data_IF_521830562669
#
_entry.id   IF_521830562669
#
_cell.length_a   1.000
_cell.length_b   1.000
_cell.length_c   1.000
_cell.angle_alpha   90.00
_cell.angle_beta   90.00
_cell.angle_gamma   90.00
#
_symmetry.space_group_name_H-M   'P 1'
#
loop_
_entity.id
_entity.type
_entity.pdbx_description
1 polymer ?
#
# COMPACT_ATOMS: atom_id res chain seq x y z
N UNK A 1 35.33 37.60 -23.89
CA UNK A 1 34.63 36.52 -24.31
C UNK A 1 34.82 35.62 -23.08
N UNK A 2 33.22 35.87 -22.13
CA UNK A 2 33.49 34.56 -21.08
C UNK A 2 32.89 33.53 -21.91
N UNK A 3 33.61 31.95 -21.54
CA UNK A 3 33.46 30.91 -22.11
C UNK A 3 32.38 30.73 -20.69
N UNK A 4 31.33 30.76 -20.54
CA UNK A 4 30.25 30.18 -19.70
C UNK A 4 30.37 28.40 -19.65
N UNK A 5 31.27 28.38 -19.00
CA UNK A 5 31.30 26.46 -18.99
C UNK A 5 30.00 26.07 -18.50
N UNK A 6 29.13 25.45 -19.19
CA UNK A 6 27.66 25.01 -18.55
C UNK A 6 28.07 23.34 -17.73
N UNK A 7 29.14 23.61 -17.16
CA UNK A 7 29.03 22.26 -16.43
C UNK A 7 28.14 22.47 -15.19
N UNK A 8 27.38 21.64 -14.37
CA UNK A 8 27.07 21.82 -13.06
C UNK A 8 28.18 21.70 -12.23
N UNK A 9 28.30 22.56 -11.13
CA UNK A 9 28.98 22.65 -10.16
C UNK A 9 28.62 21.36 -9.31
N UNK A 10 29.43 20.49 -8.99
CA UNK A 10 28.89 19.91 -7.64
C UNK A 10 29.75 19.64 -6.88
N UNK A 11 29.13 19.74 -5.70
CA UNK A 11 30.20 19.90 -4.44
C UNK A 11 30.78 18.20 -4.48
N UNK A 12 31.98 18.54 -4.58
CA UNK A 12 33.09 17.37 -4.71
C UNK A 12 33.30 16.39 -3.51
N UNK A 13 33.16 17.21 -2.74
CA UNK A 13 33.68 16.74 -0.57
C UNK A 13 32.31 16.20 -0.45
N UNK A 14 31.60 15.04 0.04
CA UNK A 14 30.36 15.25 1.21
C UNK A 14 31.07 13.83 2.34
N UNK A 15 30.43 14.80 3.22
CA UNK A 15 30.88 13.89 4.57
C UNK A 15 29.64 13.23 5.22
N UNK A 16 29.24 11.63 5.44
CA UNK A 16 28.38 11.49 6.22
C UNK A 16 28.78 10.74 7.68
N UNK A 17 28.25 10.79 8.57
CA UNK A 17 28.54 10.44 10.13
C UNK A 17 27.12 9.64 10.70
N UNK A 18 27.58 8.77 11.03
CA UNK A 18 26.42 7.79 12.02
C UNK A 18 26.09 8.86 13.57
N UNK A 19 24.82 8.59 13.24
CA UNK A 19 24.36 9.20 14.41
C UNK A 19 22.76 8.74 14.50
N UNK A 20 22.28 9.45 15.58
CA UNK A 20 21.12 9.03 16.48
C UNK A 20 20.15 10.10 15.78
N UNK A 21 18.61 9.92 15.67
CA UNK A 21 18.08 10.68 15.75
C UNK A 21 17.86 11.99 16.92
N UNK A 22 17.67 11.13 17.65
CA UNK A 22 18.02 11.70 19.18
C UNK A 22 19.53 13.02 18.92
N UNK A 23 20.41 12.75 18.34
CA UNK A 23 21.34 13.84 18.63
C UNK A 23 21.10 14.90 16.84
N UNK A 24 20.38 14.59 16.28
CA UNK A 24 20.39 15.16 15.17
C UNK A 24 19.22 16.14 15.49
N UNK A 25 18.29 15.78 16.05
CA UNK A 25 17.11 17.04 16.99
C UNK A 25 17.46 17.41 17.88
N UNK A 26 18.74 17.47 18.86
CA UNK A 26 19.31 18.08 19.71
C UNK A 26 19.89 19.08 19.09
N UNK A 27 20.99 18.54 17.97
CA UNK A 27 21.08 19.46 16.95
C UNK A 27 20.46 20.40 16.55
N UNK A 28 19.76 20.09 15.78
CA UNK A 28 18.41 21.20 14.95
C UNK A 28 17.54 22.14 15.91
N UNK A 29 18.06 21.76 17.15
CA UNK A 29 17.56 22.78 18.38
C UNK A 29 18.30 23.85 18.93
N UNK A 30 19.60 24.15 18.46
CA UNK A 30 20.67 24.51 18.42
C UNK A 30 21.59 24.08 20.20
N UNK A 31 21.61 22.86 19.77
CA UNK A 31 22.55 22.28 20.92
C UNK A 31 23.63 21.94 20.57
N UNK A 32 25.06 22.19 21.32
CA UNK A 32 26.42 22.10 20.66
C UNK A 32 27.09 20.96 21.28
N UNK A 33 26.42 20.10 22.07
CA UNK A 33 27.71 19.35 22.41
C UNK A 33 26.40 17.47 22.24
N UNK A 34 26.23 17.36 20.90
CA UNK A 34 25.45 16.36 20.66
C UNK A 34 26.51 14.78 19.58
N UNK A 35 27.32 14.74 20.04
CA UNK A 35 27.91 13.25 19.24
C UNK A 35 29.43 14.11 17.88
N UNK A 36 28.68 13.03 16.70
CA UNK A 36 29.50 13.78 15.95
C UNK A 36 28.85 15.32 14.83
N UNK A 37 27.70 15.74 15.77
CA UNK A 37 27.01 16.97 15.15
C UNK A 37 27.97 18.20 16.08
N UNK A 38 28.07 17.80 16.67
CA UNK A 38 29.23 18.92 17.59
C UNK A 38 30.11 19.75 17.06
N UNK A 39 30.78 19.61 15.60
CA UNK A 39 31.60 19.91 14.90
C UNK A 39 30.94 21.03 13.49
N UNK A 40 29.58 20.75 13.53
CA UNK A 40 28.65 21.47 12.32
C UNK A 40 27.69 22.44 12.96
N UNK A 41 28.26 23.17 11.72
CA UNK A 41 27.09 24.32 12.05
C UNK A 41 25.87 24.87 11.52
N UNK A 42 24.56 24.78 12.05
CA UNK A 42 23.33 24.98 11.74
C UNK A 42 22.90 25.86 10.40
N UNK A 43 23.91 26.84 10.35
CA UNK A 43 23.93 28.34 9.50
C UNK A 43 24.77 27.68 7.79
N UNK A 44 25.15 26.51 7.64
CA UNK A 44 26.57 26.52 6.90
C UNK A 44 25.93 24.88 6.37
N UNK A 45 25.37 24.08 6.85
CA UNK A 45 24.93 22.86 6.43
C UNK A 45 23.62 22.26 6.33
N UNK A 46 23.58 22.05 5.10
CA UNK A 46 21.94 21.02 4.62
C UNK A 46 21.89 19.38 5.11
N UNK A 47 21.80 19.21 5.60
CA UNK A 47 21.97 17.45 6.44
C UNK A 47 19.91 17.01 6.25
N UNK A 48 20.46 15.45 5.55
CA UNK A 48 19.49 14.42 5.45
C UNK A 48 19.27 13.24 6.52
N UNK A 49 18.10 12.82 7.24
CA UNK A 49 18.28 12.06 8.16
C UNK A 49 17.32 10.51 7.58
N UNK A 50 18.01 9.35 8.09
CA UNK A 50 17.38 7.75 7.48
C UNK A 50 16.35 7.91 8.66
N UNK A 51 15.74 6.86 8.36
CA UNK A 51 14.09 6.89 9.21
C UNK A 51 13.30 5.35 9.79
N UNK A 52 12.50 5.62 10.67
CA UNK A 52 11.89 4.28 10.56
C UNK A 52 10.37 4.19 10.57
N UNK A 53 9.60 3.48 9.90
CA UNK A 53 8.66 3.51 9.95
C UNK A 53 7.59 2.42 9.77
N UNK A 54 6.33 2.28 10.26
CA UNK A 54 5.93 0.73 10.71
C UNK A 54 4.71 1.02 9.84
N UNK A 55 4.26 -0.03 9.50
CA UNK A 55 3.78 -0.14 8.39
C UNK A 55 2.68 -1.28 8.83
N UNK A 56 1.45 -1.51 9.13
CA UNK A 56 0.34 -2.30 9.10
C UNK A 56 -0.26 -2.92 7.80
N UNK A 57 -0.16 -3.65 7.24
CA UNK A 57 -0.54 -3.87 5.55
C UNK A 57 -1.51 -5.18 5.66
N UNK A 58 -2.57 -4.95 5.03
CA UNK A 58 -3.87 -5.48 4.96
C UNK A 58 -3.87 -6.56 3.41
N UNK A 59 -4.47 -6.98 3.27
CA UNK A 59 -4.28 -7.78 1.89
C UNK A 59 -6.01 -7.97 1.30
N UNK A 60 -6.21 -7.29 -0.08
CA UNK A 60 -7.19 -6.93 -0.76
C UNK A 60 -8.52 -7.89 -0.32
N UNK A 61 -8.22 -9.03 -0.06
CA UNK A 61 -9.47 -10.20 0.44
C UNK A 61 -10.06 -9.82 1.72
N UNK A 62 -9.60 -9.18 2.72
CA UNK A 62 -9.88 -8.52 3.86
C UNK A 62 -10.64 -7.05 3.61
N UNK A 63 -10.62 -6.79 2.66
CA UNK A 63 -11.56 -5.36 2.70
C UNK A 63 -12.60 -5.44 3.01
N UNK A 64 -13.75 -6.46 3.32
CA UNK A 64 -14.69 -6.37 3.81
C UNK A 64 -15.02 -6.56 5.31
N UNK A 65 -13.30 -6.97 6.27
CA UNK A 65 -13.10 -6.87 7.59
C UNK A 65 -12.75 -5.22 7.78
N UNK A 66 -12.37 -4.61 7.15
CA UNK A 66 -11.83 -3.10 7.05
C UNK A 66 -12.56 -2.12 7.26
N UNK A 67 -13.34 -2.26 6.97
CA UNK A 67 -15.18 -1.83 7.07
C UNK A 67 -14.84 -0.09 5.62
N UNK A 68 -14.87 -0.04 4.55
CA UNK A 68 -14.40 0.92 4.11
C UNK A 68 -15.70 1.97 4.12
N UNK A 69 -15.19 3.53 4.18
CA UNK A 69 -15.89 4.33 3.77
C UNK A 69 -16.91 4.67 2.82
N UNK A 70 -16.37 3.91 1.90
CA UNK A 70 -17.08 4.45 0.46
C UNK A 70 -17.16 3.59 -0.43
N UNK A 71 -17.39 3.95 -2.11
CA UNK A 71 -17.66 2.82 -3.20
C UNK A 71 -16.17 3.23 -3.59
N UNK A 72 -15.58 2.48 -4.37
CA UNK A 72 -14.19 2.97 -4.32
C UNK A 72 -14.03 3.38 -6.14
N UNK A 73 -14.44 4.70 -6.16
CA UNK A 73 -14.87 5.01 -7.48
C UNK A 73 -13.30 5.96 -7.95
N UNK A 74 -12.32 5.90 -6.54
CA UNK A 74 -11.33 7.37 -7.01
C UNK A 74 -10.57 6.06 -5.54
N UNK A 75 -9.77 4.76 -5.67
CA UNK A 75 -8.93 4.27 -4.63
C UNK A 75 -8.52 5.07 -3.56
N UNK A 76 -7.15 5.94 -3.72
CA UNK A 76 -6.88 6.89 -2.42
C UNK A 76 -7.73 7.24 -1.88
N UNK A 77 -8.99 7.47 -2.08
CA UNK A 77 -10.02 8.21 -1.04
C UNK A 77 -10.62 7.29 -0.32
N UNK A 78 -10.35 6.20 -0.10
CA UNK A 78 -11.64 4.68 0.48
C UNK A 78 -10.45 4.85 1.60
N UNK A 79 -11.08 4.87 2.94
CA UNK A 79 -10.90 4.84 4.01
C UNK A 79 -11.11 3.83 4.59
N UNK A 80 -10.61 3.23 5.85
CA UNK A 80 -11.40 2.43 7.47
C UNK A 80 -11.79 3.00 7.75
N UNK A 81 -12.97 2.57 8.51
CA UNK A 81 -13.51 3.27 9.71
C UNK A 81 -12.89 3.03 11.01
N UNK A 82 -12.18 1.90 10.73
CA UNK A 82 -11.40 1.21 12.32
C UNK A 82 -10.30 1.97 12.16
N UNK A 83 -10.06 2.57 13.79
CA UNK A 83 -8.11 2.63 13.96
C UNK A 83 -7.87 1.39 14.47
N UNK A 84 -6.56 1.25 13.63
CA UNK A 84 -6.22 0.31 13.57
C UNK A 84 -5.38 -0.44 14.69
N UNK A 85 -5.00 0.90 15.25
CA UNK A 85 -3.78 0.81 16.41
C UNK A 85 -4.70 0.49 17.57
N UNK A 86 -6.25 1.18 17.68
CA UNK A 86 -7.07 0.76 18.82
C UNK A 86 -8.53 0.21 18.56
N UNK A 87 -8.44 -0.98 17.72
CA UNK A 87 -10.09 -0.75 16.95
C UNK A 87 -11.04 -1.23 17.80
N UNK A 88 -12.10 -0.88 17.91
CA UNK A 88 -13.34 -0.93 18.04
C UNK A 88 -14.04 -2.42 17.64
N UNK A 89 -13.82 -3.03 18.69
CA UNK A 89 -14.58 -5.08 17.70
C UNK A 89 -15.85 -4.74 18.56
N UNK A 90 -16.42 -4.19 18.78
CA UNK A 90 -18.18 -4.25 19.61
C UNK A 90 -18.43 -3.46 17.97
N UNK A 91 -18.42 -1.62 17.79
CA UNK A 91 -18.76 -1.93 16.67
C UNK A 91 -17.65 -2.10 15.12
N UNK A 92 -16.92 -2.66 15.11
CA UNK A 92 -16.14 -3.18 14.33
C UNK A 92 -15.67 -4.86 14.18
N UNK A 93 -16.85 -5.76 14.48
CA UNK A 93 -16.61 -7.10 14.97
C UNK A 93 -15.74 -8.18 14.09
N UNK A 94 -16.04 -7.52 12.75
CA UNK A 94 -15.60 -8.75 11.49
C UNK A 94 -14.02 -7.92 11.37
N UNK A 95 -13.57 -6.86 11.85
CA UNK A 95 -11.95 -6.64 12.32
C UNK A 95 -10.99 -7.52 12.53
N UNK A 96 -11.64 -8.48 13.77
CA UNK A 96 -11.07 -9.54 14.08
C UNK A 96 -10.92 -10.73 13.04
N UNK A 97 -11.02 -10.82 12.03
CA UNK A 97 -10.84 -11.52 10.78
C UNK A 97 -10.12 -10.59 9.98
N UNK A 98 -9.38 -9.69 9.87
CA UNK A 98 -8.35 -9.15 9.16
C UNK A 98 -6.81 -9.79 9.70
N UNK A 99 -6.31 -9.52 8.57
CA UNK A 99 -4.88 -10.22 8.42
C UNK A 99 -3.75 -9.10 8.76
N UNK A 100 -3.07 -8.99 9.75
CA UNK A 100 -2.64 -7.52 9.79
C UNK A 100 -0.88 -8.33 9.64
N UNK A 101 -0.48 -7.66 8.75
CA UNK A 101 1.10 -8.06 8.27
C UNK A 101 2.14 -6.72 8.54
N UNK A 102 2.56 -6.70 9.40
CA UNK A 102 3.13 -5.68 10.67
C UNK A 102 4.98 -5.82 10.11
N UNK A 103 5.38 -4.63 9.54
CA UNK A 103 6.63 -4.15 9.34
C UNK A 103 7.46 -2.96 9.85
N UNK A 104 8.65 -2.77 10.59
CA UNK A 104 9.08 -1.47 10.95
C UNK A 104 10.21 -1.77 9.76
N UNK A 105 10.27 -0.78 8.78
CA UNK A 105 11.31 -0.81 7.93
C UNK A 105 12.13 0.34 8.63
N UNK A 106 13.71 -0.32 8.57
CA UNK A 106 15.09 0.17 9.03
C UNK A 106 15.80 1.38 7.81
N UNK A 107 16.18 2.34 8.15
CA UNK A 107 17.07 3.09 6.99
C UNK A 107 18.02 1.95 6.08
N UNK A 108 17.61 2.50 4.65
CA UNK A 108 17.57 1.91 3.33
C UNK A 108 17.54 0.18 3.31
N UNK A 109 16.06 0.62 3.69
CA UNK A 109 14.99 -0.70 3.61
C UNK A 109 14.17 -0.42 2.77
N UNK A 110 13.65 -0.99 1.64
CA UNK A 110 12.90 -0.94 0.52
C UNK A 110 11.16 -1.72 0.76
N UNK A 111 10.46 -1.30 0.98
CA UNK A 111 8.94 -1.99 1.01
C UNK A 111 8.10 -2.07 -0.01
N UNK A 112 7.56 -3.72 -0.62
CA UNK A 112 7.25 -3.20 -2.28
C UNK A 112 5.73 -3.83 -1.39
N UNK A 113 4.89 -2.81 -1.72
CA UNK A 113 3.26 -2.98 -1.31
C UNK A 113 2.64 -3.26 -2.80
N UNK A 114 1.90 -4.58 -2.74
CA UNK A 114 1.09 -4.80 -4.19
C UNK A 114 0.34 -3.94 -3.91
N UNK A 115 -0.22 -3.86 -5.51
CA UNK A 115 -1.45 -3.29 -5.75
C UNK A 115 -2.66 -3.34 -4.38
N UNK A 116 -3.67 -2.91 -4.55
CA UNK A 116 -5.15 -3.07 -3.59
C UNK A 116 -4.81 -3.21 -2.18
N UNK A 117 -3.30 -3.13 -1.86
CA UNK A 117 -3.23 -3.64 -0.34
C UNK A 117 -3.71 -2.12 0.35
N UNK A 118 -4.22 -2.56 1.45
CA UNK A 118 -4.48 -1.30 2.30
C UNK A 118 -3.41 -1.42 3.30
N UNK A 119 -3.21 -0.09 3.94
CA UNK A 119 -1.94 0.36 4.93
C UNK A 119 -2.33 0.95 5.35
N UNK A 120 -1.73 0.98 6.37
CA UNK A 120 -1.74 2.18 7.33
C UNK A 120 -0.26 2.20 7.72
N UNK A 121 0.35 3.42 8.05
CA UNK A 121 1.40 4.28 7.70
C UNK A 121 1.96 4.89 9.42
N UNK A 122 2.73 4.52 10.24
CA UNK A 122 2.69 5.48 11.47
C UNK A 122 4.27 5.67 11.27
N UNK A 123 4.67 6.61 11.68
CA UNK A 123 6.50 7.13 12.65
C UNK A 123 6.66 6.64 13.96
N UNK A 124 7.64 5.70 13.86
CA UNK A 124 8.09 5.46 15.27
C UNK A 124 9.14 5.98 16.00
N UNK A 125 9.66 7.31 15.05
CA UNK A 125 10.22 8.09 15.99
C UNK A 125 10.12 9.51 15.47
N UNK A 126 10.30 10.49 16.60
CA UNK A 126 9.39 11.59 16.25
C UNK A 126 10.28 12.41 15.25
N UNK A 127 10.70 12.18 14.61
CA UNK A 127 10.71 12.65 13.11
C UNK A 127 11.09 11.47 12.05
N UNK A 128 10.35 11.50 11.02
CA UNK A 128 10.89 10.24 9.49
C UNK A 128 10.83 11.04 8.34
N UNK A 129 11.98 11.00 7.49
CA UNK A 129 11.65 10.90 6.19
C UNK A 129 11.12 9.74 5.34
N UNK A 130 10.65 10.03 4.03
CA UNK A 130 10.11 9.00 2.90
C UNK A 130 10.62 9.07 2.04
N UNK A 131 10.85 8.32 1.18
CA UNK A 131 10.63 8.66 -0.50
C UNK A 131 9.54 7.21 -0.85
N UNK A 132 8.94 7.40 -1.36
CA UNK A 132 8.05 6.31 -2.56
C UNK A 132 8.18 6.83 -3.64
N UNK A 133 7.80 5.68 -3.99
CA UNK A 133 7.65 5.90 -6.01
C UNK A 133 6.29 4.81 -6.48
N UNK A 134 5.70 5.75 -7.34
CA UNK A 134 4.41 4.92 -7.69
C UNK A 134 4.57 4.65 -9.09
N UNK A 135 4.55 3.02 -9.47
CA UNK A 135 5.17 2.15 -10.58
C UNK A 135 4.00 2.18 -11.20
N UNK A 136 3.56 2.63 -12.77
CA UNK A 136 2.71 2.56 -13.10
C UNK A 136 2.70 0.95 -13.83
N UNK A 137 1.72 0.41 -13.82
CA UNK A 137 1.02 -0.59 -14.63
C UNK A 137 0.41 -0.97 -15.58
N UNK A 138 -0.03 -1.91 -16.47
CA UNK A 138 -0.57 -2.04 -17.52
C UNK A 138 -2.02 -1.92 -17.39
N UNK A 139 -2.29 -2.70 -16.06
CA UNK A 139 -3.66 -3.29 -15.58
C UNK A 139 -4.14 -2.04 -15.33
N UNK A 140 -3.69 -0.61 -14.93
CA UNK A 140 -3.92 0.59 -14.32
C UNK A 140 -4.78 1.35 -15.50
N UNK A 141 -4.39 1.34 -16.20
CA UNK A 141 -5.22 1.74 -17.83
C UNK A 141 -7.30 1.57 -17.03
N UNK A 142 -6.95 0.20 -17.38
CA UNK A 142 -8.07 -0.49 -17.11
C UNK A 142 -8.69 -0.09 -15.79
N UNK A 143 -7.87 -0.10 -15.02
CA UNK A 143 -8.20 -0.01 -13.32
C UNK A 143 -8.97 1.94 -13.79
N UNK A 144 -8.31 2.63 -14.12
CA UNK A 144 -8.62 4.07 -14.09
C UNK A 144 -9.97 4.35 -15.25
N UNK A 145 -10.20 3.53 -16.36
CA UNK A 145 -11.52 3.58 -17.09
C UNK A 145 -12.56 2.84 -15.89
N UNK A 146 -12.45 1.58 -14.71
CA UNK A 146 -13.22 1.19 -14.35
C UNK A 146 -13.86 2.71 -13.05
N UNK A 147 -13.14 3.45 -12.60
CA UNK A 147 -13.05 4.36 -12.02
C UNK A 147 -13.55 5.51 -12.64
N UNK A 148 -13.48 6.13 -13.80
CA UNK A 148 -13.89 6.73 -14.30
C UNK A 148 -15.38 7.02 -14.42
N UNK A 149 -15.72 5.61 -15.12
CA UNK A 149 -17.40 4.90 -15.24
C UNK A 149 -17.93 4.92 -13.96
N UNK A 150 -17.30 4.12 -13.06
CA UNK A 150 -18.07 4.51 -11.53
C UNK A 150 -18.42 5.72 -11.11
N UNK A 151 -17.24 6.61 -11.49
CA UNK A 151 -17.61 8.24 -10.86
C UNK A 151 -19.12 8.86 -11.60
N UNK A 152 -18.93 8.60 -12.72
CA UNK A 152 -20.01 8.73 -13.96
C UNK A 152 -21.28 8.29 -13.20
N UNK A 153 -21.43 7.36 -13.28
CA UNK A 153 -22.94 6.67 -12.25
C UNK A 153 -22.99 7.22 -11.30
N UNK A 154 -22.25 7.49 -9.89
CA UNK A 154 -22.35 7.67 -9.00
C UNK A 154 -22.81 9.18 -9.00
N UNK A 155 -22.00 10.30 -9.52
CA UNK A 155 -22.53 11.35 -9.45
C UNK A 155 -23.98 11.74 -10.28
N UNK A 156 -24.46 10.75 -11.32
CA UNK A 156 -24.89 10.94 -12.13
C UNK A 156 -26.51 10.77 -10.83
N UNK A 157 -26.51 9.76 -10.33
CA UNK A 157 -27.38 9.04 -9.38
C UNK A 157 -27.51 9.75 -8.24
N UNK A 158 -26.48 10.71 -7.59
CA UNK A 158 -26.09 11.61 -6.77
C UNK A 158 -27.07 12.88 -6.96
N UNK A 159 -26.71 13.31 -7.95
CA UNK A 159 -27.00 14.35 -8.65
C UNK A 159 -29.08 14.15 -8.98
N UNK A 160 -29.18 13.52 -8.61
CA UNK A 160 -31.11 13.06 -9.02
C UNK A 160 -31.36 13.31 -7.35
N UNK A 161 -32.56 14.51 -7.09
CA UNK A 161 -33.55 14.40 -6.25
C UNK A 161 -33.89 13.14 -5.75
N UNK A 162 -33.58 12.93 -4.33
CA UNK A 162 -34.14 11.86 -3.88
C UNK A 162 -34.12 12.20 -2.17
N UNK A 163 -35.52 11.37 -1.62
CA UNK A 163 -36.21 12.01 -0.43
C UNK A 163 -35.21 11.01 0.79
N UNK A 164 -34.76 9.97 0.16
CA UNK A 164 -33.92 9.11 1.15
C UNK A 164 -32.70 9.17 1.22
N UNK A 165 -31.81 9.64 0.07
CA UNK A 165 -30.30 9.94 -0.12
C UNK A 165 -29.63 10.97 0.91
N UNK A 166 -29.99 10.46 1.95
CA UNK A 166 -28.82 11.30 2.96
C UNK A 166 -27.60 11.19 3.31
N UNK A 167 -26.80 10.13 2.91
CA UNK A 167 -25.94 8.88 2.96
C UNK A 167 -24.17 9.95 2.40
N UNK A 168 -23.47 10.10 2.93
CA UNK A 168 -22.30 10.75 2.26
C UNK A 168 -21.24 9.97 2.09
N UNK A 169 -21.57 8.75 1.10
CA UNK A 169 -20.54 8.01 0.02
C UNK A 169 -19.93 8.49 -0.81
N UNK A 170 -19.67 10.11 -0.85
CA UNK A 170 -19.01 10.75 -1.95
C UNK A 170 -17.75 11.04 -1.64
N UNK A 171 -16.67 11.48 -2.05
CA UNK A 171 -15.15 11.75 -1.21
C UNK A 171 -15.77 13.23 -0.79
N UNK A 172 -14.75 13.34 0.44
CA UNK A 172 -15.14 14.90 1.26
C UNK A 172 -14.02 15.68 1.05
N UNK A 173 -12.68 15.39 -0.08
CA UNK A 173 -12.17 16.04 -0.65
C UNK A 173 -12.88 16.87 -1.51
N UNK A 174 -13.46 15.96 -2.25
CA UNK A 174 -14.41 16.55 -3.95
C UNK A 174 -14.77 18.03 -3.36
N UNK A 175 -14.63 18.87 -3.78
CA UNK A 175 -15.24 20.18 -4.01
C UNK A 175 -16.43 19.87 -4.82
N UNK A 176 -17.50 19.60 -4.11
CA UNK A 176 -18.91 19.05 -4.75
C UNK A 176 -19.60 17.87 -5.20
N UNK A 177 -20.58 18.27 -5.96
CA UNK A 177 -20.68 16.77 -6.96
C UNK A 177 -20.10 17.40 -8.61
N UNK A 178 -18.98 16.36 -9.08
CA UNK A 178 -18.57 16.59 -10.04
C UNK A 178 -19.73 16.81 -11.64
N UNK A 179 -19.90 17.72 -12.29
CA UNK A 179 -20.39 18.13 -13.31
C UNK A 179 -20.80 16.99 -14.54
N UNK A 180 -21.46 16.46 -15.10
CA UNK A 180 -21.66 15.54 -16.14
C UNK A 180 -20.56 15.52 -17.02
N UNK A 181 -20.50 17.29 -17.53
CA UNK A 181 -18.84 17.40 -18.45
C UNK A 181 -17.61 16.91 -18.21
N UNK A 182 -17.62 16.78 -17.14
CA UNK A 182 -16.09 16.88 -15.64
C UNK A 182 -16.09 15.16 -16.19
N UNK A 183 -17.17 14.57 -16.00
CA UNK A 183 -17.15 13.15 -15.96
C UNK A 183 -17.13 12.38 -16.98
N UNK A 184 -17.43 13.14 -17.87
CA UNK A 184 -17.02 12.74 -19.31
C UNK A 184 -15.99 13.02 -19.94
N UNK A 185 -15.21 14.04 -19.56
CA UNK A 185 -13.89 14.46 -19.95
C UNK A 185 -13.08 13.14 -19.36
N UNK A 186 -12.79 13.31 -18.11
CA UNK A 186 -11.98 11.74 -17.65
C UNK A 186 -12.85 10.99 -18.06
N UNK A 187 -13.61 10.28 -18.13
CA UNK A 187 -13.82 8.90 -18.82
C UNK A 187 -13.33 8.77 -20.61
N UNK A 188 -13.76 9.60 -21.47
CA UNK A 188 -13.02 9.56 -22.49
C UNK A 188 -11.39 10.15 -22.47
N UNK A 189 -10.80 10.54 -21.60
CA UNK A 189 -9.29 10.47 -21.47
C UNK A 189 -8.78 9.34 -21.33
N UNK A 190 -9.24 8.03 -20.05
CA UNK A 190 -9.30 6.85 -19.74
C UNK A 190 -9.21 5.90 -20.60
N UNK A 191 -10.54 5.94 -21.82
CA UNK A 191 -10.70 5.50 -22.26
C UNK A 191 -9.57 5.56 -24.09
N UNK A 192 -9.02 6.86 -24.04
CA UNK A 192 -8.11 6.97 -24.96
C UNK A 192 -6.63 6.64 -24.45
N UNK A 193 -6.43 6.77 -23.44
CA UNK A 193 -5.18 6.22 -22.82
C UNK A 193 -5.32 4.57 -22.82
N UNK A 194 -6.37 3.82 -22.48
CA UNK A 194 -6.43 2.55 -22.66
C UNK A 194 -6.09 1.96 -23.77
N UNK A 195 -6.60 2.52 -25.06
CA UNK A 195 -7.03 2.02 -26.29
C UNK A 195 -5.40 2.32 -27.24
N UNK A 196 -4.95 3.55 -26.57
CA UNK A 196 -3.81 3.95 -27.31
C UNK A 196 -2.75 2.75 -26.94
N UNK A 197 -2.28 2.47 -25.90
CA UNK A 197 -1.81 1.17 -24.68
C UNK A 197 -2.05 0.23 -25.71
N UNK A 198 -3.59 -0.38 -26.45
CA UNK A 198 -4.01 -1.66 -26.82
C UNK A 198 -3.21 -1.97 -28.37
N UNK A 199 -3.10 -0.58 -29.02
CA UNK A 199 -2.11 -0.56 -30.18
C UNK A 199 -0.93 -0.42 -30.42
N UNK A 200 -0.13 0.33 -29.12
CA UNK A 200 0.56 0.22 -29.23
C UNK A 200 1.49 -1.24 -28.98
N UNK A 201 0.47 -2.01 -28.22
CA UNK A 201 0.86 -3.75 -28.35
C UNK A 201 1.15 -4.84 -29.61
N UNK A 202 0.24 -3.85 -30.65
CA UNK A 202 0.10 -4.30 -31.84
C UNK A 202 0.32 -4.09 -32.87
N UNK A 203 1.94 -3.87 -33.45
CA UNK A 203 1.54 -5.00 -34.18
C UNK A 203 2.82 -5.69 -34.69
N UNK A 204 3.36 -6.86 -33.73
CA UNK A 204 4.24 -8.01 -34.33
C UNK A 204 4.12 -9.36 -33.43
N UNK A 205 2.83 -9.93 -32.85
CA UNK A 205 3.51 -11.04 -32.05
C UNK A 205 2.09 -12.35 -32.92
N UNK A 206 2.19 -11.99 -33.78
CA UNK A 206 1.91 -13.62 -34.34
C UNK A 206 3.12 -14.42 -34.03
N UNK A 207 2.73 -15.85 -33.29
CA UNK A 207 4.12 -16.32 -32.69
C UNK A 207 4.61 -16.02 -31.32
N UNK A 208 3.48 -16.12 -30.30
CA UNK A 208 3.84 -17.33 -29.49
C UNK A 208 2.57 -17.43 -28.52
N UNK A 209 1.89 -18.25 -28.31
CA UNK A 209 1.23 -18.87 -27.15
C UNK A 209 2.31 -19.74 -25.96
N UNK A 210 2.30 -19.28 -24.90
CA UNK A 210 2.86 -20.11 -24.15
C UNK A 210 2.03 -21.27 -24.19
N UNK A 211 3.05 -22.16 -24.53
CA UNK A 211 2.28 -23.43 -24.05
C UNK A 211 2.90 -24.09 -23.15
N UNK A 212 2.69 -24.27 -21.26
CA UNK A 212 2.82 -24.71 -20.50
C UNK A 212 3.60 -26.35 -20.59
N UNK A 213 4.56 -26.58 -20.80
CA UNK A 213 5.25 -27.52 -20.90
C UNK A 213 5.95 -28.16 -19.72
N UNK A 214 6.00 -29.58 -19.37
CA UNK A 214 6.35 -30.31 -18.45
C UNK A 214 8.00 -30.02 -18.01
N UNK A 215 7.92 -30.41 -16.59
CA UNK A 215 9.72 -30.72 -16.22
C UNK A 215 10.95 -31.03 -17.30
N UNK A 216 9.92 -32.25 -18.33
CA UNK A 216 10.44 -32.71 -19.27
C UNK A 216 10.04 -32.18 -20.57
N UNK A 217 9.80 -30.88 -20.79
CA UNK A 217 9.22 -30.60 -22.17
C UNK A 217 8.48 -30.80 -23.08
N UNK A 218 7.60 -31.70 -22.41
CA UNK A 218 6.49 -32.43 -23.07
C UNK A 218 4.93 -31.11 -22.99
N UNK A 219 4.32 -31.03 -24.23
CA UNK A 219 3.10 -30.48 -24.51
C UNK A 219 2.05 -30.82 -23.87
N UNK A 220 1.27 -30.21 -22.40
CA UNK A 220 0.31 -30.95 -21.50
C UNK A 220 -1.13 -31.45 -22.48
N UNK A 221 -2.05 -32.10 -23.04
CA UNK A 221 -2.98 -32.35 -23.37
C UNK A 221 -3.92 -32.08 -22.13
N UNK A 222 -5.03 -31.09 -22.93
CA UNK A 222 -6.24 -30.30 -21.74
C UNK A 222 -6.62 -31.53 -21.05
N UNK A 223 -6.78 -32.05 -20.20
CA UNK A 223 -7.86 -32.93 -19.57
C UNK A 223 -8.16 -31.86 -17.82
N UNK A 224 -9.48 -31.72 -17.61
CA UNK A 224 -10.20 -31.41 -16.16
C UNK A 224 -9.82 -30.38 -15.75
N UNK A 225 -10.88 -29.32 -16.02
CA UNK A 225 -11.21 -28.29 -14.77
C UNK A 225 -11.31 -28.76 -13.38
N UNK A 226 -11.10 -28.23 -12.65
CA UNK A 226 -10.59 -28.00 -11.09
C UNK A 226 -10.39 -26.21 -10.47
N UNK A 227 -11.81 -26.57 -10.26
CA UNK A 227 -11.99 -24.96 -9.20
C UNK A 227 -11.15 -24.56 -8.39
N UNK A 228 -10.51 -23.68 -7.77
CA UNK A 228 -9.75 -23.07 -7.23
C UNK A 228 -9.18 -21.44 -7.31
N UNK A 229 -10.24 -20.32 -6.51
CA UNK A 229 -9.29 -19.73 -6.50
C UNK A 229 -7.87 -19.56 -6.07
N UNK A 230 -6.85 -19.42 -7.28
CA UNK A 230 -6.11 -19.13 -7.05
C UNK A 230 -5.15 -17.74 -6.42
N UNK A 231 -5.17 -17.98 -5.14
CA UNK A 231 -4.14 -16.62 -4.19
C UNK A 231 -3.54 -16.67 -4.64
N UNK A 232 -2.88 -15.07 -5.71
CA UNK A 232 -1.91 -14.12 -6.20
C UNK A 232 -0.89 -14.59 -5.12
N UNK A 233 -0.20 -15.49 -5.32
CA UNK A 233 1.64 -15.41 -4.69
C UNK A 233 2.17 -15.14 -5.52
N UNK A 234 3.00 -13.40 -5.29
CA UNK A 234 3.77 -13.09 -5.94
C UNK A 234 4.84 -14.09 -6.10
N UNK A 235 6.18 -14.87 -6.54
CA UNK A 235 7.04 -15.65 -6.66
C UNK A 235 8.05 -14.63 -5.55
N UNK A 236 8.54 -14.58 -4.73
CA UNK A 236 8.91 -13.69 -3.96
C UNK A 236 10.85 -14.27 -4.50
N UNK A 237 11.20 -13.54 -4.91
CA UNK A 237 12.75 -13.88 -5.63
C UNK A 237 13.75 -14.06 -4.62
N UNK A 238 14.42 -14.60 -4.65
CA UNK A 238 15.49 -15.18 -3.61
C UNK A 238 15.98 -14.16 -2.83
N UNK A 239 15.97 -12.63 -2.49
CA UNK A 239 16.47 -11.64 -2.22
C UNK A 239 15.21 -11.17 -1.08
N UNK A 240 13.99 -11.60 -1.25
CA UNK A 240 12.84 -10.83 -1.00
C UNK A 240 12.87 -11.38 0.70
N UNK A 241 12.14 -10.58 1.75
CA UNK A 241 11.80 -11.07 2.71
C UNK A 241 10.83 -10.95 2.85
N UNK A 242 9.79 -12.18 3.00
CA UNK A 242 8.13 -11.71 3.47
C UNK A 242 7.72 -11.19 4.93
N UNK A 243 6.85 -10.24 4.54
CA UNK A 243 5.91 -9.65 6.22
C UNK A 243 5.43 -10.93 6.58
N UNK A 244 5.75 -11.01 7.62
CA UNK A 244 5.05 -12.21 8.62
C UNK A 244 3.20 -11.83 8.64
N UNK A 245 2.57 -12.73 9.25
CA UNK A 245 1.15 -12.30 9.04
C UNK A 245 0.75 -12.43 10.72
N UNK A 246 0.74 -11.41 11.65
CA UNK A 246 0.31 -11.30 13.12
C UNK A 246 -0.20 -12.86 13.40
N UNK A 247 -1.59 -12.96 12.97
CA UNK A 247 -2.51 -13.95 12.85
C UNK A 247 -1.72 -15.27 13.31
N UNK A 248 -0.48 -15.68 13.08
CA UNK A 248 0.37 -16.61 13.07
C UNK A 248 1.17 -17.11 14.83
N UNK A 249 1.08 -15.52 15.29
CA UNK A 249 2.14 -15.21 16.49
C UNK A 249 0.84 -15.81 17.55
N UNK A 250 -0.40 -15.68 17.27
CA UNK A 250 -1.72 -15.83 18.70
C UNK A 250 -1.10 -17.18 18.60
N UNK A 251 -1.68 -17.96 17.45
CA UNK A 251 -1.41 -19.41 17.61
C UNK A 251 -0.41 -20.13 18.32
N UNK A 252 0.97 -19.14 18.54
CA UNK A 252 1.64 -19.94 19.41
C UNK A 252 1.90 -19.70 20.75
N UNK A 253 1.28 -19.12 21.13
CA UNK A 253 1.12 -18.56 22.39
C UNK A 253 -0.02 -18.84 23.76
N UNK A 254 -0.65 -20.06 22.71
CA UNK A 254 -1.57 -20.66 23.84
C UNK A 254 -1.17 -21.67 24.16
N UNK A 255 -1.17 -22.29 25.60
CA UNK A 255 -0.61 -23.38 26.16
C UNK A 255 -1.73 -24.39 25.46
N UNK A 256 -1.10 -25.31 25.15
CA UNK A 256 -1.96 -26.83 24.83
C UNK A 256 -1.70 -27.22 26.56
N UNK A 257 -2.36 -27.08 27.25
CA UNK A 257 -3.30 -27.96 27.93
C UNK A 257 -4.53 -27.73 28.85
N UNK A 258 -5.68 -28.48 29.40
CA UNK A 258 -6.08 -29.25 30.03
C UNK A 258 -7.12 -30.08 29.83
N UNK A 259 -7.18 -31.35 29.16
CA UNK A 259 -8.08 -32.51 29.48
C UNK A 259 -8.51 -32.62 30.81
N UNK A 260 -9.79 -31.82 30.96
CA UNK A 260 -10.81 -31.88 31.60
C UNK A 260 -11.48 -33.37 32.79
N UNK A 261 -10.07 -34.19 33.23
CA UNK A 261 -10.73 -35.44 33.90
C UNK A 261 -11.90 -35.49 34.41
N UNK A 262 -12.56 -36.04 34.31
CA UNK A 262 -14.11 -36.61 35.10
C UNK A 262 -13.88 -37.60 35.69
N UNK A 263 -13.29 -37.70 36.68
CA UNK A 263 -13.51 -39.21 37.23
C UNK A 263 -13.95 -38.84 38.99
N UNK A 264 -14.84 -39.64 38.74
CA UNK A 264 -16.46 -39.66 39.80
C UNK A 264 -15.75 -40.03 41.31
N UNK A 265 -16.42 -40.20 42.33
CA UNK A 265 -16.68 -40.44 43.69
C UNK A 265 -16.40 -38.98 44.61
N UNK A 266 -16.93 -38.65 45.60
CA UNK A 266 -17.58 -39.54 46.57
C UNK A 266 -19.22 -39.27 47.25
N UNK A 267 -19.47 -40.70 47.44
CA UNK A 267 -20.64 -40.57 48.68
C UNK A 267 -20.51 -40.27 49.90
N UNK A 268 -20.80 -39.75 50.73
CA UNK A 268 -20.97 -39.75 52.24
C UNK A 268 -22.26 -39.02 52.78
#
# INVERSE_FOLDING_TARGET
>A
RREETHAPLFETQCSYAEATVAQFLRWTQGQTDVGPFSDFSLSEHWIYADYKKRWHLFPPEDTANLYPTRIPYEESSVFSQVDVLRPDLQRFPAFRRARAHVVTLQPGQVLFVPRHWWHYVESVDPITVSVNTWIELEVDNVARVTEAVTRTVVSAVKSSESDDNTDNWLNPTEEGVPSHRENMQYLNLAVRACAQRTRSLSPDLTEARPTKRDSRGQVKKRGDRADASEVFEVPLGPHLIPVSCQHDEWKKTVPEDSEINASQEDSA
#
